data_IF_222832003283
#
_entry.id   IF_222832003283
#
_cell.length_a   1.000
_cell.length_b   1.000
_cell.length_c   1.000
_cell.angle_alpha   90.00
_cell.angle_beta   90.00
_cell.angle_gamma   90.00
#
_symmetry.space_group_name_H-M   'P 1'
#
loop_
_entity.id
_entity.type
_entity.pdbx_description
1 polymer ?
#
# COMPACT_ATOMS: atom_id res chain seq x y z
N UNK A 1 -8.87 43.90 -8.74
CA UNK A 1 -8.84 43.12 -6.71
C UNK A 1 -9.52 42.84 -6.77
N UNK A 2 -11.09 42.71 -7.52
CA UNK A 2 -12.33 41.90 -7.50
C UNK A 2 -11.98 40.28 -7.82
N UNK A 3 -11.23 39.71 -8.95
CA UNK A 3 -10.41 38.42 -9.39
C UNK A 3 -9.42 38.36 -8.40
N UNK A 4 -8.22 38.63 -7.84
CA UNK A 4 -7.57 38.86 -6.98
C UNK A 4 -7.88 37.61 -5.46
N UNK A 5 -8.84 38.21 -4.77
CA UNK A 5 -9.78 37.37 -3.71
C UNK A 5 -10.23 35.84 -4.68
N UNK A 6 -11.09 35.96 -4.83
CA UNK A 6 -11.61 34.46 -5.18
C UNK A 6 -10.17 33.47 -5.59
N UNK A 7 -9.23 33.33 -6.48
CA UNK A 7 -7.84 32.88 -6.75
C UNK A 7 -6.70 32.65 -5.13
N UNK A 8 -6.88 33.40 -4.63
CA UNK A 8 -6.69 33.43 -3.61
C UNK A 8 -7.07 32.63 -1.95
N UNK A 9 -8.12 32.70 -2.09
CA UNK A 9 -9.19 31.65 -1.64
C UNK A 9 -9.16 30.66 -2.22
N UNK A 10 -9.10 30.10 -3.46
CA UNK A 10 -8.96 28.69 -4.19
C UNK A 10 -7.64 28.21 -3.70
N UNK A 11 -6.39 28.98 -3.92
CA UNK A 11 -5.00 28.34 -3.42
C UNK A 11 -4.91 28.18 -1.84
N UNK A 12 -5.70 29.16 -0.89
CA UNK A 12 -5.73 28.74 0.19
C UNK A 12 -6.31 27.44 0.40
N UNK A 13 -7.42 27.24 -0.15
CA UNK A 13 -8.14 26.19 -0.15
C UNK A 13 -7.91 25.06 -0.02
N UNK A 14 -6.88 24.82 -1.30
CA UNK A 14 -5.98 23.93 -2.17
C UNK A 14 -5.17 23.63 -1.00
N UNK A 15 -4.34 24.78 -0.06
CA UNK A 15 -2.86 24.49 0.70
C UNK A 15 -3.67 23.96 1.98
N UNK A 16 -4.62 24.31 2.43
CA UNK A 16 -5.57 23.79 3.13
C UNK A 16 -5.89 22.42 3.28
N UNK A 17 -6.05 21.55 1.73
CA UNK A 17 -6.36 19.99 1.44
C UNK A 17 -5.29 19.48 1.38
N UNK A 18 -4.08 20.04 0.76
CA UNK A 18 -2.75 19.11 0.91
C UNK A 18 -2.25 19.40 2.43
N UNK A 19 -2.58 20.24 3.78
CA UNK A 19 -1.88 20.27 4.75
C UNK A 19 -3.29 19.16 5.64
N UNK A 20 -3.88 18.74 5.15
CA UNK A 20 -5.23 18.12 6.08
C UNK A 20 -4.44 16.51 5.51
N UNK A 21 -4.45 16.20 4.62
CA UNK A 21 -3.69 14.84 3.83
C UNK A 21 -2.42 14.74 3.79
N UNK A 22 -1.36 15.80 3.84
CA UNK A 22 -0.67 15.62 4.80
C UNK A 22 0.13 15.85 5.79
N UNK A 23 -0.91 16.07 6.43
CA UNK A 23 -0.69 16.17 8.19
C UNK A 23 -0.65 15.11 9.32
N UNK A 24 -0.74 14.24 8.65
CA UNK A 24 -1.01 13.21 9.64
C UNK A 24 0.55 12.09 9.98
N UNK A 25 1.76 13.14 9.74
CA UNK A 25 3.17 12.63 10.64
C UNK A 25 3.29 12.44 12.00
N UNK A 26 2.97 10.84 12.59
CA UNK A 26 3.42 10.54 13.84
C UNK A 26 5.08 10.70 13.68
N UNK A 27 5.70 10.70 14.05
CA UNK A 27 7.23 10.87 14.29
C UNK A 27 7.70 9.49 14.65
N UNK A 28 8.33 8.50 13.86
CA UNK A 28 9.01 7.10 14.27
C UNK A 28 10.30 7.36 13.16
N UNK A 29 11.38 6.82 13.63
CA UNK A 29 12.58 6.48 13.14
C UNK A 29 12.46 5.98 11.90
N UNK A 30 13.86 7.06 11.03
CA UNK A 30 13.57 6.81 9.76
C UNK A 30 14.86 5.60 9.15
N UNK A 31 14.67 4.27 8.19
CA UNK A 31 15.41 3.66 7.50
C UNK A 31 15.62 4.53 6.13
N UNK A 32 16.09 5.16 5.62
CA UNK A 32 16.11 6.07 4.20
C UNK A 32 16.48 4.75 3.38
N UNK A 33 15.97 4.62 2.65
CA UNK A 33 16.52 3.94 1.29
C UNK A 33 16.38 4.98 0.02
N UNK A 34 17.12 5.61 -0.48
CA UNK A 34 16.98 6.75 -1.59
C UNK A 34 17.45 5.97 -2.59
N UNK A 35 16.77 6.48 -3.81
CA UNK A 35 16.49 6.09 -4.93
C UNK A 35 16.38 7.27 -5.83
N UNK A 36 16.75 7.49 -6.61
CA UNK A 36 16.54 8.79 -6.89
C UNK A 36 15.32 9.42 -7.61
N UNK A 37 14.56 10.69 -7.03
CA UNK A 37 12.88 10.92 -7.46
C UNK A 37 12.19 11.31 -6.18
N UNK A 38 11.62 13.27 -6.74
CA UNK A 38 11.39 13.53 -4.97
C UNK A 38 9.92 12.94 -5.02
N UNK A 39 10.14 11.71 -4.56
CA UNK A 39 8.92 10.44 -4.29
C UNK A 39 8.73 10.46 -2.69
N UNK A 40 7.43 10.76 -2.15
CA UNK A 40 7.30 10.46 -0.70
C UNK A 40 7.18 8.94 -0.47
N UNK A 41 8.04 7.69 0.05
CA UNK A 41 7.85 6.41 -0.02
C UNK A 41 8.68 6.24 1.22
N UNK A 42 7.51 5.54 2.28
CA UNK A 42 8.43 5.21 3.72
C UNK A 42 7.37 3.76 3.37
N UNK A 43 8.74 2.85 3.55
CA UNK A 43 8.54 1.14 4.00
C UNK A 43 9.31 1.49 5.53
N UNK A 44 8.64 0.42 5.95
CA UNK A 44 8.77 0.00 7.62
C UNK A 44 8.74 -1.30 7.70
N UNK A 45 9.65 -2.37 8.21
CA UNK A 45 9.09 -4.01 8.96
C UNK A 45 10.19 -4.23 9.80
N UNK A 46 8.72 -3.61 11.17
CA UNK A 46 9.40 -3.83 12.87
C UNK A 46 8.84 -4.77 13.12
N UNK A 47 9.58 -5.78 13.82
CA UNK A 47 8.86 -7.01 14.10
C UNK A 47 8.02 -7.81 13.74
N UNK A 48 8.03 -7.96 12.31
CA UNK A 48 7.25 -8.50 11.72
C UNK A 48 5.97 -7.72 11.44
N UNK A 49 5.84 -6.59 11.62
CA UNK A 49 4.53 -5.57 11.24
C UNK A 49 5.40 -4.65 9.90
N UNK A 50 4.72 -5.11 8.55
CA UNK A 50 4.76 -4.49 7.56
C UNK A 50 4.33 -2.67 7.42
N UNK A 51 4.60 -1.74 7.47
CA UNK A 51 4.34 -0.59 7.33
C UNK A 51 4.79 0.01 5.55
N UNK A 52 3.70 -0.07 4.05
CA UNK A 52 4.02 0.87 3.18
C UNK A 52 2.93 1.81 2.97
N UNK A 53 3.60 2.67 2.71
CA UNK A 53 3.00 4.36 2.16
C UNK A 53 3.81 4.87 0.48
N UNK A 54 3.59 4.93 -0.28
CA UNK A 54 3.48 5.84 -1.44
C UNK A 54 2.34 6.71 -1.58
N UNK A 55 2.88 8.22 -1.34
CA UNK A 55 2.16 9.21 -1.47
C UNK A 55 1.80 9.54 -3.21
N UNK A 56 3.03 9.32 -3.91
CA UNK A 56 3.35 9.65 -5.44
C UNK A 56 4.50 8.83 -6.17
N UNK A 57 3.93 8.22 -7.42
CA UNK A 57 5.22 7.69 -8.51
C UNK A 57 4.95 6.18 -8.50
N UNK A 58 5.75 5.58 -9.20
CA UNK A 58 5.97 4.05 -9.38
C UNK A 58 7.29 3.49 -8.65
N UNK A 59 6.90 2.52 -7.79
CA UNK A 59 8.04 2.08 -6.64
C UNK A 59 7.59 0.22 -6.50
N UNK A 60 8.36 -0.38 -6.67
CA UNK A 60 8.66 -1.86 -5.99
C UNK A 60 9.70 -2.20 -4.67
N UNK A 61 8.63 -2.91 -3.83
CA UNK A 61 9.59 -2.64 -2.58
C UNK A 61 9.47 -4.23 -2.18
N UNK A 62 10.72 -4.81 -2.22
CA UNK A 62 10.85 -5.78 -1.97
C UNK A 62 10.63 -6.19 -0.27
N UNK A 63 10.11 -7.42 0.40
CA UNK A 63 9.79 -7.36 1.91
C UNK A 63 10.94 -8.25 2.37
N UNK A 64 11.90 -7.71 3.00
CA UNK A 64 12.28 -9.48 3.68
C UNK A 64 11.80 -9.31 4.97
N UNK A 65 11.77 -10.54 5.63
CA UNK A 65 11.31 -10.37 6.70
C UNK A 65 11.42 -11.80 7.04
N UNK A 66 11.89 -12.36 8.43
CA UNK A 66 11.48 -13.86 8.66
C UNK A 66 10.13 -14.38 8.84
N UNK A 67 9.40 -13.53 9.49
CA UNK A 67 7.99 -13.77 10.22
C UNK A 67 7.55 -12.55 9.52
N UNK A 68 6.00 -12.76 8.52
CA UNK A 68 5.18 -10.94 8.37
C UNK A 68 4.21 -11.46 9.69
N UNK A 69 3.65 -10.75 10.17
CA UNK A 69 2.61 -11.11 11.24
C UNK A 69 1.46 -9.85 11.05
N UNK A 70 1.48 -8.86 10.49
CA UNK A 70 0.30 -7.82 9.85
C UNK A 70 1.26 -7.16 9.09
N UNK A 71 0.36 -6.59 8.08
CA UNK A 71 0.80 -5.59 7.10
C UNK A 71 -0.21 -4.10 6.90
N UNK A 72 0.25 -3.05 6.62
CA UNK A 72 -0.67 -2.01 6.16
C UNK A 72 0.32 -1.01 4.93
N UNK A 73 -0.74 -1.01 3.49
CA UNK A 73 -0.17 -0.45 2.22
C UNK A 73 -1.14 0.43 1.57
N UNK A 74 -0.17 1.47 1.94
CA UNK A 74 -1.03 2.76 1.67
C UNK A 74 -0.73 3.24 0.32
N UNK A 75 -1.77 3.49 -1.04
CA UNK A 75 -1.36 4.34 -2.23
C UNK A 75 -1.98 5.35 -1.85
N UNK A 76 -1.79 6.37 -2.52
CA UNK A 76 -2.53 7.51 -3.05
C UNK A 76 -2.36 7.70 -4.13
N UNK A 77 -1.37 8.17 -4.95
CA UNK A 77 -1.01 7.90 -6.82
C UNK A 77 -0.04 7.41 -7.35
N UNK A 78 -0.25 6.66 -8.01
CA UNK A 78 0.89 5.94 -8.90
C UNK A 78 0.43 4.60 -8.80
N UNK A 79 1.87 3.54 -9.49
CA UNK A 79 1.75 1.87 -9.31
C UNK A 79 2.58 1.92 -8.30
N UNK A 80 2.02 0.98 -7.27
CA UNK A 80 2.94 0.52 -6.35
C UNK A 80 3.18 -1.33 -6.82
N UNK A 81 4.08 -1.72 -6.64
CA UNK A 81 4.29 -3.16 -6.33
C UNK A 81 5.07 -3.36 -5.04
N UNK A 82 4.43 -4.20 -4.07
CA UNK A 82 4.64 -4.84 -2.86
C UNK A 82 5.11 -6.27 -3.54
N UNK A 83 6.71 -6.74 -3.06
CA UNK A 83 6.83 -8.16 -3.46
C UNK A 83 7.34 -8.76 -1.88
N UNK A 84 6.46 -9.97 -1.81
CA UNK A 84 6.35 -10.32 -0.54
C UNK A 84 7.55 -12.03 -0.60
N UNK A 85 8.19 -12.35 -1.92
CA UNK A 85 9.31 -13.41 -2.24
C UNK A 85 10.38 -13.41 -1.00
N UNK A 86 10.46 -11.88 -0.34
CA UNK A 86 11.17 -12.56 0.12
C UNK A 86 11.15 -12.60 2.03
N UNK A 87 10.06 -13.19 2.14
CA UNK A 87 8.90 -12.95 3.74
C UNK A 87 9.51 -14.93 3.84
N UNK A 88 10.30 -15.36 4.53
CA UNK A 88 10.38 -16.85 4.96
C UNK A 88 9.14 -17.22 5.39
N UNK A 89 8.68 -16.90 6.07
CA UNK A 89 7.28 -16.95 6.99
C UNK A 89 6.23 -16.14 6.89
N UNK A 90 4.84 -16.55 7.08
CA UNK A 90 3.94 -15.56 7.66
C UNK A 90 2.95 -16.33 8.58
N UNK A 91 2.84 -15.11 9.44
CA UNK A 91 1.81 -15.38 10.75
C UNK A 91 0.56 -16.07 9.58
N UNK A 92 -0.10 -16.95 10.42
CA UNK A 92 -1.92 -18.27 9.59
C UNK A 92 -2.83 -16.74 10.52
N UNK A 93 -3.59 -16.88 9.52
CA UNK A 93 -4.33 -15.59 9.70
C UNK A 93 -3.41 -13.91 9.12
N UNK A 94 -2.48 -13.74 8.57
CA UNK A 94 -1.98 -12.75 8.98
C UNK A 94 -3.11 -11.60 8.20
N UNK A 95 -3.23 -10.77 9.41
CA UNK A 95 -3.89 -9.11 8.47
C UNK A 95 -2.93 -8.20 7.59
N UNK A 96 -3.81 -8.64 6.30
CA UNK A 96 -3.03 -7.22 5.32
C UNK A 96 -4.05 -6.39 4.74
N UNK A 97 -4.15 -5.41 5.54
CA UNK A 97 -4.90 -3.84 5.11
C UNK A 97 -4.10 -3.47 4.05
N UNK A 98 -4.75 -3.01 2.40
CA UNK A 98 -4.58 -2.24 1.58
C UNK A 98 -5.70 -1.35 1.26
N UNK A 99 -4.79 0.35 1.41
CA UNK A 99 -5.88 1.46 1.26
C UNK A 99 -5.17 1.60 -0.66
N UNK A 100 -6.20 1.85 -1.40
CA UNK A 100 -5.68 2.60 -2.64
C UNK A 100 -6.52 3.70 -2.71
N UNK A 101 -6.02 5.22 -3.26
CA UNK A 101 -6.67 6.17 -3.78
C UNK A 101 -7.10 5.95 -4.90
N UNK A 102 -5.84 6.21 -5.41
CA UNK A 102 -5.93 6.51 -7.16
C UNK A 102 -4.56 5.80 -7.49
N UNK A 103 -4.81 4.63 -8.62
CA UNK A 103 -3.42 4.09 -9.22
C UNK A 103 -4.09 2.91 -9.05
N UNK A 104 -2.64 1.68 -9.28
CA UNK A 104 -2.77 0.44 -9.62
C UNK A 104 -1.18 -0.04 -8.09
N UNK A 105 -1.85 -1.31 -7.37
CA UNK A 105 -1.32 -2.01 -6.05
C UNK A 105 -1.30 -3.07 -7.10
N UNK A 106 -0.02 -3.59 -7.24
CA UNK A 106 0.47 -5.23 -7.10
C UNK A 106 1.23 -6.30 -6.35
N UNK A 107 0.22 -6.78 -5.75
CA UNK A 107 1.22 -7.52 -4.67
C UNK A 107 1.35 -9.03 -5.56
N UNK A 108 2.81 -9.15 -4.82
CA UNK A 108 3.31 -10.41 -5.53
C UNK A 108 3.71 -11.41 -4.13
N UNK A 109 3.04 -12.29 -4.49
CA UNK A 109 2.43 -13.54 -3.12
C UNK A 109 3.46 -15.04 -3.67
N UNK A 110 4.29 -15.59 -2.84
CA UNK A 110 4.68 -16.68 -2.99
C UNK A 110 3.52 -18.04 -3.29
N UNK A 111 3.31 -18.89 -3.83
CA UNK A 111 2.26 -20.21 -4.10
C UNK A 111 2.19 -20.50 -2.89
N UNK A 112 3.26 -20.37 -1.60
CA UNK A 112 2.82 -21.25 -0.23
C UNK A 112 2.10 -20.51 0.77
N UNK A 113 1.83 -19.32 0.27
CA UNK A 113 0.93 -18.60 1.13
C UNK A 113 -0.35 -18.02 0.20
N UNK A 114 -1.20 -18.31 0.75
CA UNK A 114 -2.94 -18.22 0.47
C UNK A 114 -3.46 -16.78 0.83
N UNK A 115 -4.16 -16.08 0.13
CA UNK A 115 -4.73 -14.81 0.39
C UNK A 115 -5.93 -15.29 0.00
N UNK A 116 -6.94 -14.53 0.98
CA UNK A 116 -8.39 -14.83 1.10
C UNK A 116 -8.34 -13.17 1.58
N UNK A 117 -9.04 -12.87 0.41
CA UNK A 117 -10.03 -11.33 1.33
C UNK A 117 -11.07 -11.48 1.82
N UNK A 118 -11.02 -10.79 3.15
CA UNK A 118 -11.88 -10.80 4.07
C UNK A 118 -13.09 -9.75 4.28
N UNK A 119 -12.28 -8.06 3.63
CA UNK A 119 -12.81 -6.98 3.32
C UNK A 119 -13.25 -6.51 2.10
N UNK A 120 -13.46 -6.16 1.27
CA UNK A 120 -13.74 -5.17 0.51
C UNK A 120 -14.81 -4.55 0.20
N UNK A 121 -13.94 -3.24 0.35
CA UNK A 121 -14.78 -1.29 -0.28
C UNK A 121 -14.15 -1.13 -1.24
N UNK A 122 -14.94 -0.83 -2.34
CA UNK A 122 -14.74 -0.44 -3.53
C UNK A 122 -15.46 0.33 -4.08
N UNK A 123 -15.04 2.29 -4.40
CA UNK A 123 -15.75 2.86 -5.71
C UNK A 123 -15.27 2.78 -6.73
N UNK A 124 -15.65 2.45 -7.86
CA UNK A 124 -14.99 2.31 -8.89
C UNK A 124 -13.75 1.63 -8.99
N UNK A 125 -13.11 0.60 -8.53
CA UNK A 125 -11.82 0.13 -8.68
C UNK A 125 -12.11 -1.33 -8.89
N UNK A 126 -11.20 -2.45 -9.26
CA UNK A 126 -11.19 -3.52 -9.62
C UNK A 126 -10.24 -4.86 -8.24
N UNK A 127 -10.27 -5.55 -8.45
CA UNK A 127 -9.96 -6.47 -7.50
C UNK A 127 -9.64 -7.89 -8.43
N UNK A 128 -8.24 -8.08 -9.17
CA UNK A 128 -7.99 -9.00 -9.98
C UNK A 128 -6.81 -10.06 -9.41
N UNK A 129 -6.97 -11.57 -9.30
CA UNK A 129 -5.92 -12.39 -8.86
C UNK A 129 -5.48 -13.28 -10.19
N UNK A 130 -4.38 -13.20 -9.93
CA UNK A 130 -3.66 -14.17 -11.06
C UNK A 130 -2.58 -15.08 -10.42
N UNK A 131 -3.25 -16.33 -11.15
CA UNK A 131 -2.66 -17.76 -10.36
C UNK A 131 -3.23 -17.84 -9.26
N UNK A 132 -2.74 -19.42 -8.95
CA UNK A 132 -3.51 -20.09 -7.15
C UNK A 132 -2.44 -20.31 -6.77
N UNK A 133 -2.77 -20.38 -4.74
CA UNK A 133 -1.42 -20.94 -4.32
C UNK A 133 -1.73 -22.31 -4.02
N UNK A 134 -0.70 -22.70 -3.72
CA UNK A 134 -0.43 -24.41 -3.82
C UNK A 134 -1.60 -25.02 -3.32
N UNK A 135 -1.83 -26.19 -3.38
CA UNK A 135 -2.75 -27.24 -2.78
C UNK A 135 -2.38 -27.27 -1.04
N UNK A 136 -1.52 -27.27 -0.76
CA UNK A 136 -1.49 -27.21 0.84
C UNK A 136 -0.24 -25.84 1.15
N UNK A 137 -1.20 -24.94 1.19
CA UNK A 137 -0.27 -23.27 1.77
C UNK A 137 -0.25 -23.23 3.57
N UNK A 138 1.02 -23.06 3.55
CA UNK A 138 1.90 -22.92 5.02
C UNK A 138 1.07 -21.69 5.78
N UNK A 139 0.69 -20.94 5.32
CA UNK A 139 -0.37 -19.77 5.97
C UNK A 139 -1.27 -18.85 5.16
N UNK A 140 -2.29 -18.25 5.88
CA UNK A 140 -2.85 -17.52 5.55
C UNK A 140 -3.02 -16.00 5.24
N UNK A 141 -3.11 -15.66 4.63
CA UNK A 141 -3.25 -13.74 4.46
C UNK A 141 -4.51 -13.30 4.51
N UNK A 142 -5.08 -12.72 5.05
CA UNK A 142 -6.45 -11.77 5.46
C UNK A 142 -5.98 -10.58 5.22
N UNK A 143 -6.49 -10.57 3.63
CA UNK A 143 -6.34 -8.91 2.60
C UNK A 143 -7.71 -8.28 3.32
N UNK A 144 -7.61 -7.35 3.52
CA UNK A 144 -8.65 -6.61 3.79
C UNK A 144 -8.30 -5.23 3.37
N UNK A 145 -9.28 -4.99 1.36
CA UNK A 145 -9.26 -4.06 0.45
C UNK A 145 -10.10 -2.36 0.47
N UNK A 146 -9.82 -1.66 1.18
CA UNK A 146 -10.04 -0.15 0.40
C UNK A 146 -9.61 0.53 -0.38
N UNK A 147 -10.61 0.14 -1.62
CA UNK A 147 -10.01 0.59 -3.06
C UNK A 147 -10.95 1.74 -3.66
N UNK A 148 -10.50 3.10 -3.65
CA UNK A 148 -11.14 4.22 -4.08
C UNK A 148 -11.39 4.10 -5.81
N UNK A 149 -10.30 4.64 -6.11
CA UNK A 149 -10.01 4.55 -7.93
C UNK A 149 -8.81 3.87 -8.47
N UNK A 150 -9.19 2.78 -8.48
CA UNK A 150 -7.87 1.77 -8.90
C UNK A 150 -7.70 0.50 -9.66
N UNK A 151 -6.86 -0.13 -8.93
CA UNK A 151 -7.03 -1.60 -9.62
C UNK A 151 -6.28 -2.08 -8.69
N UNK A 152 -6.46 -3.25 -7.58
CA UNK A 152 -5.35 -4.47 -6.68
C UNK A 152 -5.22 -5.73 -7.75
N UNK A 153 -3.99 -5.67 -8.29
CA UNK A 153 -3.94 -7.12 -8.30
C UNK A 153 -2.81 -7.85 -7.66
N UNK A 154 -3.33 -9.43 -7.23
CA UNK A 154 -2.87 -10.09 -6.38
C UNK A 154 -2.02 -11.32 -7.58
N UNK A 155 -0.84 -11.24 -7.54
CA UNK A 155 -0.21 -12.61 -8.18
C UNK A 155 0.78 -13.23 -7.83
N UNK A 156 0.44 -14.60 -7.73
CA UNK A 156 1.03 -15.55 -7.01
C UNK A 156 2.59 -15.69 -8.14
N UNK A 157 4.15 -15.88 -7.40
CA UNK A 157 4.83 -16.30 -8.08
C UNK A 157 5.86 -17.46 -7.53
#
# INVERSE_FOLDING_TARGET
WSVLIPVFLLLWGVSLLVDYFCGRRRKQHHVRASYGGKFTQDTRCDNGHLSCELSFGSCRVPVVTPLLRSGRIETSFGDFTVDLSGCEAVQDNCPLTVETNFGSLTLLVPDRFAVTVSGKDTTAASLNQRGTPCEHPEAQILLDADLSFGSLEIKYI
#
